data_IF_762556312143
#
_entry.id   IF_762556312143
#
_cell.length_a   1.000
_cell.length_b   1.000
_cell.length_c   1.000
_cell.angle_alpha   90.00
_cell.angle_beta   90.00
_cell.angle_gamma   90.00
#
_symmetry.space_group_name_H-M   'P 1'
#
loop_
_entity.id
_entity.type
_entity.pdbx_description
1 polymer ?
#
# COMPACT_ATOMS: atom_id res chain seq x y z
N UNK A 1 -11.42 10.00 18.14
CA UNK A 1 -12.16 8.29 18.38
C UNK A 1 -12.35 7.48 17.58
N UNK A 2 -12.30 6.49 16.95
CA UNK A 2 -12.28 5.91 15.52
C UNK A 2 -14.19 5.62 16.73
N UNK A 3 -15.49 5.23 16.21
CA UNK A 3 -16.21 4.70 16.91
C UNK A 3 -16.51 3.54 15.51
N UNK A 4 -15.82 2.49 15.54
CA UNK A 4 -16.27 1.23 14.55
C UNK A 4 -18.42 0.96 15.14
N UNK A 5 -19.19 1.70 14.73
CA UNK A 5 -20.53 0.68 15.07
C UNK A 5 -21.12 -0.11 14.11
N UNK A 6 -20.58 -1.20 14.91
CA UNK A 6 -20.99 -2.62 14.29
C UNK A 6 -23.38 -2.66 14.76
N UNK A 7 -23.49 -1.55 13.42
CA UNK A 7 -24.98 -2.21 13.36
C UNK A 7 -24.99 -3.39 12.13
N UNK A 8 -25.22 -4.79 12.98
CA UNK A 8 -25.76 -6.06 12.13
C UNK A 8 -24.04 -6.68 10.94
N UNK A 9 -23.79 -7.61 11.08
CA UNK A 9 -23.35 -8.35 10.69
C UNK A 9 -22.83 -8.48 9.39
N UNK A 10 -22.67 -7.52 8.65
CA UNK A 10 -22.30 -7.43 7.16
C UNK A 10 -21.97 -5.91 6.48
N UNK A 11 -22.01 -4.60 7.66
CA UNK A 11 -21.11 -3.58 7.55
C UNK A 11 -20.39 -2.79 7.97
N UNK A 12 -18.88 -2.88 7.18
CA UNK A 12 -18.00 -1.84 8.33
C UNK A 12 -18.57 -0.43 7.90
N UNK A 13 -18.60 0.38 9.27
CA UNK A 13 -18.87 2.20 8.44
C UNK A 13 -17.62 3.10 9.33
N UNK A 14 -16.93 3.53 8.09
CA UNK A 14 -15.87 4.36 8.70
C UNK A 14 -15.90 5.72 8.33
N UNK A 15 -16.25 6.41 9.36
CA UNK A 15 -15.75 7.81 9.74
C UNK A 15 -14.70 8.65 9.36
N UNK A 16 -14.60 8.73 7.96
CA UNK A 16 -13.17 9.67 7.38
C UNK A 16 -13.36 11.39 7.09
N UNK A 17 -12.17 11.86 7.88
CA UNK A 17 -12.34 13.40 7.71
C UNK A 17 -11.52 13.13 6.74
N UNK A 18 -12.56 14.13 5.76
CA UNK A 18 -11.72 14.67 3.98
C UNK A 18 -11.04 16.14 4.20
N UNK A 19 -10.13 16.12 3.88
CA UNK A 19 -9.39 17.70 3.82
C UNK A 19 -10.44 18.39 2.99
N UNK A 20 -11.09 19.03 3.31
CA UNK A 20 -11.80 20.47 2.97
C UNK A 20 -13.15 19.80 2.60
N UNK A 21 -14.10 18.88 2.63
CA UNK A 21 -15.57 18.36 2.24
C UNK A 21 -16.39 17.64 3.51
N UNK A 22 -16.19 18.21 4.57
CA UNK A 22 -17.24 17.14 5.58
C UNK A 22 -16.86 16.06 6.10
N UNK A 23 -17.21 15.42 7.10
CA UNK A 23 -16.90 13.66 7.66
C UNK A 23 -17.95 12.58 6.17
N UNK A 24 -16.92 12.69 5.70
CA UNK A 24 -17.48 11.40 4.61
C UNK A 24 -17.75 9.90 5.17
N UNK A 25 -18.95 9.31 5.65
CA UNK A 25 -19.08 7.89 5.89
C UNK A 25 -18.88 7.38 4.64
N UNK A 26 -17.77 6.37 4.93
CA UNK A 26 -17.22 5.25 3.67
C UNK A 26 -18.09 3.85 4.01
N UNK A 27 -19.09 3.23 3.59
CA UNK A 27 -18.99 2.19 4.00
C UNK A 27 -18.91 1.31 3.09
N UNK A 28 -18.09 -0.02 3.59
CA UNK A 28 -17.90 -1.60 2.86
C UNK A 28 -18.74 -2.30 3.78
N UNK A 29 -19.67 -3.26 2.54
CA UNK A 29 -20.29 -4.07 2.68
C UNK A 29 -18.99 -5.54 2.75
N UNK A 30 -19.34 -6.30 4.30
CA UNK A 30 -17.90 -7.73 4.38
C UNK A 30 -18.81 -8.16 3.71
N UNK A 31 -20.03 -8.60 3.68
CA UNK A 31 -20.30 -9.80 2.68
C UNK A 31 -19.90 -9.84 0.99
N UNK A 32 -20.54 -8.22 0.69
CA UNK A 32 -20.33 -8.06 -0.61
C UNK A 32 -18.32 -8.17 -1.02
N UNK A 33 -17.67 -8.23 -0.10
CA UNK A 33 -16.05 -8.07 -0.08
C UNK A 33 -15.66 -9.39 0.12
N UNK A 34 -16.40 -10.06 0.59
CA UNK A 34 -16.15 -11.65 0.24
C UNK A 34 -16.41 -12.24 -0.96
N UNK A 35 -17.32 -11.53 -1.53
CA UNK A 35 -18.02 -12.45 -3.12
C UNK A 35 -17.04 -11.31 -4.25
N UNK A 36 -16.02 -10.66 -3.54
CA UNK A 36 -15.20 -10.20 -5.04
C UNK A 36 -14.14 -10.96 -5.54
N UNK A 37 -14.50 -11.05 -6.40
CA UNK A 37 -13.34 -11.53 -7.80
C UNK A 37 -11.99 -10.86 -7.79
N UNK A 38 -11.04 -11.48 -6.61
CA UNK A 38 -9.77 -10.59 -7.03
C UNK A 38 -8.92 -10.40 -8.30
N UNK A 39 -9.44 -11.43 -9.31
CA UNK A 39 -8.86 -11.22 -10.34
C UNK A 39 -9.88 -9.69 -11.32
N UNK A 40 -10.73 -9.94 -10.89
CA UNK A 40 -12.06 -8.34 -11.69
C UNK A 40 -12.36 -7.37 -10.67
N UNK A 41 -11.39 -7.02 -10.54
CA UNK A 41 -11.64 -5.60 -9.32
C UNK A 41 -10.97 -4.29 -10.19
N UNK A 42 -11.76 -3.33 -9.79
CA UNK A 42 -11.58 -2.23 -10.87
C UNK A 42 -10.83 -1.51 -9.83
N UNK A 43 -9.31 -0.34 -10.38
CA UNK A 43 -8.64 0.24 -10.31
C UNK A 43 -9.30 1.45 -8.84
N UNK A 44 -10.12 1.52 -9.19
CA UNK A 44 -11.01 3.04 -8.34
C UNK A 44 -11.67 2.24 -7.28
N UNK A 45 -12.47 1.01 -7.57
CA UNK A 45 -12.23 0.18 -6.15
C UNK A 45 -11.70 -0.15 -5.51
N UNK A 46 -10.02 -0.57 -5.54
CA UNK A 46 -8.64 -0.75 -4.84
C UNK A 46 -8.14 0.20 -4.02
N UNK A 47 -8.41 1.35 -4.65
CA UNK A 47 -8.27 2.61 -4.14
C UNK A 47 -9.15 2.88 -3.02
N UNK A 48 -10.07 2.67 -3.40
CA UNK A 48 -11.33 3.03 -2.13
C UNK A 48 -10.46 1.71 -0.64
N UNK A 49 -10.27 0.69 -1.15
CA UNK A 49 -10.52 -0.24 -0.05
C UNK A 49 -8.76 0.28 0.61
N UNK A 50 -7.63 0.52 -0.08
CA UNK A 50 -6.60 0.97 0.16
C UNK A 50 -6.34 2.18 1.29
N UNK A 51 -7.38 3.12 0.89
CA UNK A 51 -7.58 3.98 1.74
C UNK A 51 -8.50 4.01 3.37
N UNK A 52 -9.02 3.36 2.78
CA UNK A 52 -9.40 3.15 4.14
C UNK A 52 -8.64 2.09 5.09
N UNK A 53 -7.69 1.28 4.60
CA UNK A 53 -6.49 0.46 5.25
C UNK A 53 -6.13 1.47 5.75
N UNK A 54 -5.39 2.31 5.19
CA UNK A 54 -4.27 3.91 5.33
C UNK A 54 -5.28 4.53 6.77
N UNK A 55 -5.90 4.80 6.26
CA UNK A 55 -7.09 5.84 7.63
C UNK A 55 -7.05 5.14 9.02
N UNK A 56 -7.68 4.07 8.69
CA UNK A 56 -8.40 2.87 9.78
C UNK A 56 -6.45 2.19 10.79
N UNK A 57 -5.76 2.46 10.29
CA UNK A 57 -4.41 1.66 10.60
C UNK A 57 -4.57 0.17 10.75
N UNK A 58 -5.46 -0.75 9.61
CA UNK A 58 -5.95 -1.74 9.96
C UNK A 58 -4.08 -2.53 9.30
N UNK A 59 -3.96 -3.72 10.59
CA UNK A 59 -2.92 -4.43 10.01
C UNK A 59 -3.33 -5.37 8.82
N UNK A 60 -2.94 -5.45 7.99
CA UNK A 60 -2.81 -6.95 6.81
C UNK A 60 -2.21 -7.79 6.81
N UNK A 61 -2.73 -8.89 7.22
CA UNK A 61 -1.97 -10.27 7.27
C UNK A 61 -1.38 -10.61 6.52
N UNK A 62 -0.35 -10.72 6.19
CA UNK A 62 0.83 -11.03 5.08
C UNK A 62 0.36 -12.15 4.00
N UNK A 63 -0.24 -13.26 4.77
CA UNK A 63 -0.40 -14.17 3.91
C UNK A 63 -1.52 -14.04 2.71
N UNK A 64 -2.36 -12.62 2.51
CA UNK A 64 -3.30 -12.50 1.57
C UNK A 64 -2.60 -11.63 0.61
N UNK A 65 -1.23 -11.25 0.84
CA UNK A 65 0.05 -10.25 -0.33
C UNK A 65 0.27 -11.10 -1.43
N UNK A 66 0.78 -12.16 -1.26
CA UNK A 66 1.73 -13.28 -2.23
C UNK A 66 0.88 -13.40 -3.54
N UNK A 67 -0.52 -13.48 -3.54
CA UNK A 67 -1.57 -13.57 -4.60
C UNK A 67 -1.80 -12.51 -5.24
N UNK A 68 -1.47 -11.13 -4.67
CA UNK A 68 -1.99 -10.17 -5.39
C UNK A 68 -0.39 -9.38 -6.18
N UNK A 69 -0.21 -9.39 -7.42
CA UNK A 69 1.20 -9.13 -7.92
C UNK A 69 1.72 -7.76 -7.48
N UNK A 70 2.51 -8.42 -6.52
CA UNK A 70 3.71 -7.21 -5.99
C UNK A 70 5.28 -7.59 -7.35
N UNK A 71 4.63 -7.96 -8.29
CA UNK A 71 5.61 -8.62 -9.70
C UNK A 71 5.87 -7.14 -10.29
N UNK A 72 5.39 -6.34 -10.08
CA UNK A 72 4.83 -4.74 -10.98
C UNK A 72 5.77 -4.02 -10.47
N UNK A 73 5.69 -4.33 -8.53
CA UNK A 73 7.47 -3.85 -7.96
C UNK A 73 8.79 -4.38 -7.74
N UNK A 74 8.93 -5.54 -8.32
CA UNK A 74 9.61 -6.27 -8.32
C UNK A 74 10.60 -7.04 -9.20
N UNK A 75 9.97 -7.32 -10.63
CA UNK A 75 10.48 -7.70 -11.72
C UNK A 75 11.56 -6.71 -12.09
N UNK A 76 12.91 -6.84 -12.31
CA UNK A 76 14.05 -6.09 -12.60
C UNK A 76 13.46 -6.07 -14.42
N UNK A 77 13.14 -5.80 -14.54
CA UNK A 77 12.84 -5.11 -16.05
C UNK A 77 14.27 -4.51 -16.64
N UNK A 78 15.35 -5.31 -16.99
CA UNK A 78 16.39 -4.13 -17.52
C UNK A 78 16.30 -3.23 -18.10
N UNK A 79 15.42 -2.46 -18.06
CA UNK A 79 14.84 -1.06 -18.66
C UNK A 79 15.28 0.09 -18.01
N UNK A 80 15.40 1.01 -19.62
CA UNK A 80 15.35 2.20 -18.98
C UNK A 80 15.08 3.25 -17.86
N UNK A 81 15.32 4.11 -17.24
CA UNK A 81 14.96 4.84 -16.22
C UNK A 81 13.85 6.03 -17.40
N UNK A 82 12.24 6.29 -16.62
CA UNK A 82 11.22 6.82 -17.80
C UNK A 82 10.99 7.93 -17.10
N UNK A 83 10.77 8.24 -15.74
CA UNK A 83 10.37 8.77 -14.76
C UNK A 83 11.36 9.00 -13.25
N UNK A 84 10.85 10.12 -12.73
CA UNK A 84 11.46 10.66 -11.67
C UNK A 84 11.41 9.48 -10.33
N UNK A 85 10.24 8.93 -10.18
CA UNK A 85 9.85 8.12 -9.23
C UNK A 85 10.61 6.61 -9.57
N UNK A 86 11.06 6.18 -10.87
CA UNK A 86 11.73 5.23 -10.85
C UNK A 86 13.07 5.25 -10.80
N UNK A 87 13.60 6.87 -10.93
CA UNK A 87 14.58 7.30 -10.62
C UNK A 87 15.47 7.26 -9.02
N UNK A 88 14.30 7.58 -8.27
CA UNK A 88 14.54 7.27 -6.73
C UNK A 88 14.19 6.24 -6.55
N UNK A 89 13.27 5.48 -6.55
CA UNK A 89 13.38 3.83 -6.04
C UNK A 89 14.65 2.91 -6.89
N UNK A 90 15.29 3.52 -7.55
CA UNK A 90 16.66 2.70 -8.23
C UNK A 90 17.52 3.37 -7.54
N UNK A 91 17.49 4.42 -7.22
CA UNK A 91 18.51 5.09 -6.33
C UNK A 91 18.37 4.50 -4.80
N UNK A 92 17.12 4.60 -4.25
CA UNK A 92 17.23 3.85 -2.75
C UNK A 92 17.30 2.42 -3.12
N UNK A 93 17.37 1.50 -4.17
CA UNK A 93 17.89 -0.16 -4.28
C UNK A 93 19.50 -0.17 -4.14
N UNK A 94 20.02 0.64 -4.70
CA UNK A 94 21.24 0.87 -4.87
C UNK A 94 21.74 1.12 -3.81
N UNK A 95 21.52 2.55 -3.20
CA UNK A 95 21.78 2.64 -1.37
C UNK A 95 21.51 2.03 -0.99
N UNK A 96 20.80 0.99 -0.62
CA UNK A 96 20.70 0.07 0.56
C UNK A 96 21.30 -1.27 0.45
N UNK A 97 21.99 -1.56 -1.28
CA UNK A 97 23.02 -2.52 -1.61
C UNK A 97 24.23 -2.25 -1.27
N UNK A 98 24.92 -0.95 -1.38
CA UNK A 98 26.33 -0.60 -1.01
C UNK A 98 26.41 -0.11 0.18
N UNK A 99 25.17 0.85 0.84
CA UNK A 99 25.42 1.15 2.67
C UNK A 99 25.17 -0.25 3.56
N UNK A 100 25.97 -0.05 4.12
CA UNK A 100 25.66 -1.02 5.98
C UNK A 100 24.45 -0.85 6.04
N UNK A 101 23.43 -2.10 6.44
CA UNK A 101 22.64 -1.79 7.22
C UNK A 101 22.46 -0.83 8.06
N UNK A 102 20.78 -0.25 8.22
CA UNK A 102 21.03 0.73 9.19
C UNK A 102 22.09 1.85 9.26
N UNK A 103 22.15 2.29 7.94
CA UNK A 103 23.54 3.03 7.80
C UNK A 103 22.25 4.12 6.73
N UNK A 104 22.20 5.65 6.93
CA UNK A 104 21.54 6.78 6.10
C UNK A 104 22.52 7.71 5.32
N UNK A 105 23.99 6.73 5.20
CA UNK A 105 25.42 7.42 4.87
C UNK A 105 25.83 6.11 3.79
N UNK A 106 26.63 6.68 2.74
CA UNK A 106 27.66 5.99 2.50
C UNK A 106 29.04 6.03 2.96
N UNK A 107 29.74 5.15 3.10
CA UNK A 107 31.41 5.72 3.54
C UNK A 107 31.96 4.90 2.56
N UNK A 108 33.35 5.02 2.92
CA UNK A 108 34.39 5.23 1.78
C UNK A 108 34.78 3.54 1.70
N UNK A 109 34.82 3.00 3.00
CA UNK A 109 34.77 1.32 3.07
C UNK A 109 33.61 0.77 2.60
N UNK A 110 32.65 1.23 2.77
CA UNK A 110 31.23 0.91 1.66
C UNK A 110 31.45 -0.08 0.13
N UNK A 111 32.75 1.08 -0.67
CA UNK A 111 33.24 1.44 -2.33
C UNK A 111 34.13 0.40 -2.56
N UNK A 112 35.03 -0.24 -1.24
CA UNK A 112 36.53 -0.89 -1.02
C UNK A 112 36.05 -2.38 -1.25
N UNK A 113 34.95 -2.83 -0.84
CA UNK A 113 34.41 -4.16 -0.58
C UNK A 113 34.99 -5.26 -1.53
#
# INVERSE_FOLDING_TARGET
DIVANSKTGGQLSFKGMSKGRGVKEEVIDVEKLHKINRNKVSARTMKGLINVIRRTKLSIVSNILDNADYNDWGEQSDGDITSEWEAKAAAEKIFKNVAMPCHNYIEEKDLLC
#
